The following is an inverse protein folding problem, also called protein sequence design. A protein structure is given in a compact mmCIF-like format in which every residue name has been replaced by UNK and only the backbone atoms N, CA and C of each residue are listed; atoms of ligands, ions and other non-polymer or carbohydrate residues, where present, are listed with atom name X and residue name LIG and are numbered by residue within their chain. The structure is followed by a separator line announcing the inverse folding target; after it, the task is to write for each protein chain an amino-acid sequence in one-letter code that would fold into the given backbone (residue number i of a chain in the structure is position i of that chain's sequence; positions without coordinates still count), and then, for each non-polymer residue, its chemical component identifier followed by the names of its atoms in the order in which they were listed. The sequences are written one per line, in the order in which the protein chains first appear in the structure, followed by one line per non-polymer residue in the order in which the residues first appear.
data_IF_983826864859
#
_entry.id   IF_983826864859
#
_cell.length_a   1.000
_cell.length_b   1.000
_cell.length_c   1.000
_cell.angle_alpha   90.00
_cell.angle_beta   90.00
_cell.angle_gamma   90.00
#
_symmetry.space_group_name_H-M   'P 1'
#
loop_
_entity.id
_entity.type
_entity.pdbx_description
1 polymer ?
#
# COMPACT_ATOMS: atom_id res chain seq x y z
N UNK A 1 0.83 10.19 57.91
CA UNK A 1 1.73 9.03 58.07
C UNK A 1 3.03 10.16 58.00
N UNK A 2 3.64 9.58 59.31
CA UNK A 2 4.57 10.70 59.14
C UNK A 2 5.83 10.49 58.40
N UNK A 3 6.69 11.14 57.78
CA UNK A 3 7.88 10.75 57.01
C UNK A 3 9.02 11.88 57.38
N UNK A 4 10.05 11.76 56.95
CA UNK A 4 11.35 12.66 57.10
C UNK A 4 11.77 13.36 55.60
N UNK A 5 11.39 14.99 55.45
CA UNK A 5 11.90 14.92 54.18
C UNK A 5 13.49 14.56 53.88
N UNK A 6 14.29 14.24 53.22
CA UNK A 6 15.34 13.55 52.87
C UNK A 6 16.15 14.69 51.30
N UNK A 7 14.92 15.03 50.38
CA UNK A 7 16.01 15.69 49.44
C UNK A 7 14.81 16.58 48.48
N UNK A 8 15.31 17.58 47.76
CA UNK A 8 14.30 18.91 47.27
C UNK A 8 14.66 19.14 45.95
N UNK A 9 14.31 18.59 44.83
CA UNK A 9 14.57 18.87 43.83
C UNK A 9 13.63 19.19 42.63
N UNK A 10 13.64 20.44 42.19
CA UNK A 10 12.79 20.88 41.33
C UNK A 10 11.83 21.64 42.16
N UNK A 11 10.30 20.64 41.33
CA UNK A 11 9.29 21.02 41.63
C UNK A 11 8.66 20.06 42.39
N UNK A 12 9.35 18.91 43.60
CA UNK A 12 9.55 17.91 44.10
C UNK A 12 10.66 17.66 45.04
N UNK A 13 9.72 17.31 46.39
CA UNK A 13 10.82 16.75 47.10
C UNK A 13 10.29 15.08 47.80
N UNK A 14 11.64 14.19 48.09
CA UNK A 14 11.49 12.63 48.50
C UNK A 14 11.74 13.03 50.19
N UNK A 15 10.34 12.03 50.48
CA UNK A 15 10.22 12.09 51.96
C UNK A 15 10.67 10.42 52.05
N UNK A 16 11.35 10.29 53.34
CA UNK A 16 11.71 8.51 54.05
C UNK A 16 10.23 8.58 55.11
N UNK A 17 9.62 7.54 54.84
CA UNK A 17 8.62 6.99 56.07
C UNK A 17 9.14 6.12 56.91
N UNK A 18 8.69 5.50 58.13
CA UNK A 18 8.90 5.14 59.10
C UNK A 18 9.31 3.52 58.52
N UNK A 19 9.06 3.44 57.64
CA UNK A 19 8.77 1.55 57.15
C UNK A 19 10.55 1.56 55.91
N UNK A 20 10.52 2.86 56.09
CA UNK A 20 12.15 3.03 54.95
C UNK A 20 11.66 3.20 53.55
N UNK A 21 10.83 3.58 53.26
CA UNK A 21 10.17 3.57 51.82
C UNK A 21 10.49 5.12 51.31
N UNK A 22 10.68 5.77 50.30
CA UNK A 22 11.40 6.84 49.88
C UNK A 22 9.79 6.99 48.35
N UNK A 23 9.22 8.62 49.37
CA UNK A 23 8.23 9.00 48.81
C UNK A 23 8.28 10.18 48.33
N UNK A 24 7.66 9.88 46.55
CA UNK A 24 7.68 11.30 46.09
C UNK A 24 6.39 12.36 46.16
N UNK A 25 7.01 13.94 46.79
CA UNK A 25 5.52 14.55 46.77
C UNK A 25 5.59 15.71 45.88
N UNK A 26 4.72 16.81 46.44
CA UNK A 26 4.85 18.20 45.33
C UNK A 26 5.35 19.11 46.60
N UNK A 27 6.55 19.51 45.67
CA UNK A 27 6.77 21.00 46.95
C UNK A 27 6.31 21.95 46.92
N UNK A 28 6.00 22.09 48.37
CA UNK A 28 5.37 23.20 48.76
C UNK A 28 6.35 23.96 49.65
N UNK A 29 6.53 25.59 50.14
CA UNK A 29 7.20 26.43 51.29
C UNK A 29 7.52 25.70 52.00
N UNK A 30 6.70 24.84 52.73
CA UNK A 30 6.64 24.14 54.08
C UNK A 30 7.91 23.08 54.37
N UNK A 31 7.83 22.70 52.81
CA UNK A 31 9.24 21.89 52.89
C UNK A 31 10.83 21.49 53.08
N UNK A 32 11.40 21.43 54.35
CA UNK A 32 12.40 21.46 54.16
C UNK A 32 13.51 20.27 54.25
N UNK A 33 14.03 20.15 54.01
CA UNK A 33 15.60 18.52 54.01
C UNK A 33 15.51 18.70 56.04
N UNK A 34 15.33 17.19 56.46
CA UNK A 34 15.19 16.70 57.63
C UNK A 34 14.38 17.45 58.30
N UNK A 35 13.29 17.71 58.28
CA UNK A 35 12.12 17.96 58.38
C UNK A 35 11.15 17.02 58.66
N UNK A 36 10.46 16.42 59.77
CA UNK A 36 9.39 15.97 59.59
C UNK A 36 8.30 16.62 59.44
N UNK A 37 7.50 15.94 58.40
CA UNK A 37 6.18 16.29 57.75
C UNK A 37 4.94 15.10 57.88
N UNK A 38 3.72 15.38 57.86
CA UNK A 38 2.58 14.48 57.82
C UNK A 38 2.39 14.28 55.86
N UNK A 39 2.33 13.16 55.69
CA UNK A 39 2.49 12.93 54.39
C UNK A 39 0.83 13.18 53.81
N UNK A 40 0.69 14.17 52.64
CA UNK A 40 -0.73 14.32 52.44
C UNK A 40 -1.03 12.76 51.83
N UNK A 41 -2.39 12.02 51.95
CA UNK A 41 -2.80 10.87 51.42
C UNK A 41 -3.12 10.72 50.11
N UNK A 42 -2.69 11.79 49.22
CA UNK A 42 -2.49 11.89 47.94
C UNK A 42 -1.31 12.36 47.18
N UNK A 43 -0.14 11.25 47.57
CA UNK A 43 1.27 11.12 46.75
C UNK A 43 0.88 11.77 45.34
N UNK A 44 1.84 12.34 44.49
CA UNK A 44 1.28 12.85 42.96
C UNK A 44 1.14 11.69 42.44
N UNK A 45 0.00 10.75 42.10
CA UNK A 45 -0.48 9.90 41.35
C UNK A 45 -0.61 10.48 40.20
N UNK A 46 0.19 10.02 38.72
CA UNK A 46 0.06 10.04 37.55
C UNK A 46 -1.86 9.37 37.30
N UNK A 47 -2.43 10.97 36.96
CA UNK A 47 -3.64 10.36 36.53
C UNK A 47 -3.38 8.99 35.57
N UNK A 48 -3.98 8.10 35.73
CA UNK A 48 -4.04 6.68 35.06
C UNK A 48 -5.41 6.93 33.80
N UNK A 49 -6.32 7.03 34.64
CA UNK A 49 -7.50 7.56 33.74
C UNK A 49 -7.17 8.88 32.49
N UNK A 50 -6.56 10.08 32.85
CA UNK A 50 -5.75 10.82 31.53
C UNK A 50 -5.26 10.10 30.52
N UNK A 51 -4.10 9.49 31.40
CA UNK A 51 -3.09 8.73 30.31
C UNK A 51 -3.76 7.86 29.78
N UNK A 52 -4.70 6.52 30.20
CA UNK A 52 -5.72 5.76 29.28
C UNK A 52 -6.26 6.26 28.41
N UNK A 53 -7.11 7.67 28.64
CA UNK A 53 -7.48 7.90 27.75
C UNK A 53 -6.92 8.90 26.06
N UNK A 54 -5.88 9.90 26.67
CA UNK A 54 -4.75 9.37 25.71
C UNK A 54 -4.27 8.59 24.68
N UNK A 55 -3.81 7.22 25.45
CA UNK A 55 -3.59 5.53 24.93
C UNK A 55 -4.85 5.45 23.94
N UNK A 56 -5.56 6.11 25.16
CA UNK A 56 -7.30 5.32 23.83
C UNK A 56 -7.29 5.83 22.79
N UNK A 57 -6.89 7.17 22.61
CA UNK A 57 -7.05 8.37 21.61
C UNK A 57 -6.11 8.45 20.59
N UNK A 58 -4.60 7.79 21.12
CA UNK A 58 -3.54 7.37 20.44
C UNK A 58 -3.60 6.43 19.63
N UNK A 59 -4.29 5.12 20.09
CA UNK A 59 -4.09 3.71 19.41
C UNK A 59 -5.67 3.62 18.49
N UNK A 60 -6.58 4.92 18.44
CA UNK A 60 -7.73 4.94 17.86
C UNK A 60 -7.25 5.39 16.35
N UNK A 61 -6.01 6.81 16.31
CA UNK A 61 -5.33 7.44 15.79
C UNK A 61 -4.60 6.86 14.86
N UNK A 62 -3.76 6.26 15.28
CA UNK A 62 -2.97 4.99 15.00
C UNK A 62 -3.95 3.88 13.92
N UNK A 63 -4.88 3.41 14.33
CA UNK A 63 -5.35 2.41 13.67
C UNK A 63 -6.14 3.34 12.62
N UNK A 64 -6.89 4.39 12.52
CA UNK A 64 -7.80 5.39 11.26
C UNK A 64 -6.35 5.13 10.42
N UNK A 65 -5.22 5.83 10.81
CA UNK A 65 -4.27 6.09 10.25
C UNK A 65 -3.68 4.99 9.31
N UNK A 66 -3.42 4.09 9.95
CA UNK A 66 -2.90 2.70 9.40
C UNK A 66 -3.75 2.25 8.02
N UNK A 67 -5.06 2.20 8.35
CA UNK A 67 -6.32 1.54 7.68
C UNK A 67 -6.32 2.54 6.29
N UNK A 68 -6.34 3.99 6.60
CA UNK A 68 -6.28 5.36 5.62
C UNK A 68 -4.92 4.98 4.56
N UNK A 69 -4.04 4.69 5.00
CA UNK A 69 -2.59 4.22 4.13
C UNK A 69 -3.03 3.16 4.05
N UNK A 70 -3.41 2.07 3.97
CA UNK A 70 -3.51 0.72 3.25
C UNK A 70 -4.71 0.87 2.44
N UNK A 71 -5.60 1.56 2.35
CA UNK A 71 -6.23 1.53 1.34
C UNK A 71 -6.11 3.14 0.33
N UNK A 72 -5.33 3.78 0.92
CA UNK A 72 -4.34 4.67 -0.11
C UNK A 72 -3.33 4.13 -0.86
N UNK A 73 -2.40 3.11 -0.53
CA UNK A 73 -1.30 2.60 -1.06
C UNK A 73 -1.90 1.30 -1.85
N UNK A 74 -3.04 0.62 -1.83
CA UNK A 74 -4.03 0.04 -2.71
C UNK A 74 -4.53 0.75 -3.89
N UNK A 75 -4.94 1.66 -4.12
CA UNK A 75 -5.41 2.13 -5.15
C UNK A 75 -4.17 2.97 -6.10
N UNK A 76 -3.46 3.50 -5.48
CA UNK A 76 -2.17 3.97 -6.10
C UNK A 76 -1.74 2.94 -7.32
N UNK A 77 -1.62 3.95 -8.13
CA UNK A 77 -0.85 3.29 -9.79
C UNK A 77 0.31 3.77 -9.20
N UNK A 78 1.35 2.29 -9.66
CA UNK A 78 2.42 1.94 -9.76
C UNK A 78 3.20 1.46 -10.87
N UNK A 79 2.44 0.53 -11.71
CA UNK A 79 3.03 -0.29 -13.03
C UNK A 79 1.66 -0.13 -13.95
N UNK A 80 2.24 -0.45 -15.00
CA UNK A 80 1.42 -0.04 -16.26
C UNK A 80 1.67 -1.57 -16.73
N UNK A 81 0.98 -2.16 -17.82
CA UNK A 81 0.81 -3.23 -18.47
C UNK A 81 -0.35 -2.55 -20.36
N UNK A 82 0.36 -2.52 -21.08
CA UNK A 82 -0.44 -2.48 -22.23
C UNK A 82 -0.76 -3.73 -22.93
N UNK A 83 -1.78 -4.13 -23.43
CA UNK A 83 -1.94 -5.60 -24.06
C UNK A 83 -2.66 -4.80 -25.21
N UNK A 84 -2.14 -5.72 -26.64
CA UNK A 84 -2.10 -5.17 -27.82
C UNK A 84 -2.30 -6.15 -28.44
N UNK A 85 -3.58 -6.78 -29.05
CA UNK A 85 -4.08 -8.15 -29.76
C UNK A 85 -4.68 -7.78 -30.85
N UNK A 86 -4.90 -5.89 -31.13
CA UNK A 86 -5.92 -5.04 -31.92
C UNK A 86 -7.35 -6.25 -31.51
N UNK A 87 -7.41 -6.09 -30.29
CA UNK A 87 -7.92 -4.54 -29.55
C UNK A 87 -6.72 -4.40 -28.71
N UNK A 88 -6.87 -3.22 -28.09
CA UNK A 88 -5.81 -2.66 -27.02
C UNK A 88 -6.23 -2.04 -26.12
N UNK A 89 -5.94 -2.88 -24.82
CA UNK A 89 -6.48 -2.12 -23.50
C UNK A 89 -4.95 -1.77 -22.51
N UNK A 90 -5.31 -0.58 -21.37
CA UNK A 90 -3.95 -0.25 -20.59
C UNK A 90 -4.59 -1.02 -19.06
N UNK A 91 -3.18 -1.81 -18.33
CA UNK A 91 -3.93 -2.54 -17.18
C UNK A 91 -2.99 -1.78 -16.41
N UNK A 92 -3.39 -1.34 -15.09
CA UNK A 92 -3.06 -0.14 -14.12
C UNK A 92 -2.95 -1.22 -13.10
N UNK A 93 -1.30 -1.42 -12.31
CA UNK A 93 -1.28 -2.08 -11.29
C UNK A 93 -1.06 -0.81 -9.84
N UNK A 94 -1.63 -1.68 -9.22
CA UNK A 94 -0.76 -0.93 -7.73
C UNK A 94 0.31 -1.76 -7.29
N UNK A 95 1.13 -1.05 -6.81
CA UNK A 95 2.29 -1.94 -5.83
C UNK A 95 2.62 -3.45 -4.83
N UNK A 96 0.90 -4.04 -5.44
CA UNK A 96 0.89 -5.28 -4.98
C UNK A 96 0.73 -6.07 -6.00
N UNK A 97 1.14 -6.20 -7.44
CA UNK A 97 0.64 -6.08 -8.66
C UNK A 97 -1.02 -6.72 -8.62
N UNK A 98 -1.83 -5.84 -8.47
CA UNK A 98 -3.33 -5.92 -8.27
C UNK A 98 -3.90 -5.22 -9.22
N UNK A 99 -4.71 -5.48 -10.47
CA UNK A 99 -5.62 -4.80 -11.37
C UNK A 99 -6.28 -3.59 -10.27
N UNK A 100 -6.34 -2.39 -10.53
CA UNK A 100 -7.01 -1.48 -9.89
C UNK A 100 -7.93 -0.92 -10.73
N UNK A 101 -7.49 -1.19 -12.41
CA UNK A 101 -8.06 -0.34 -13.57
C UNK A 101 -7.64 -0.97 -14.87
N UNK A 102 -8.94 -0.94 -15.55
CA UNK A 102 -8.32 -1.65 -16.75
C UNK A 102 -9.29 -0.48 -17.66
N UNK A 103 -8.26 0.02 -19.17
CA UNK A 103 -8.69 1.12 -19.85
C UNK A 103 -8.56 0.81 -21.25
N UNK A 104 -9.60 1.31 -22.01
CA UNK A 104 -9.56 0.40 -23.25
C UNK A 104 -8.38 1.90 -24.06
N UNK A 105 -7.12 1.42 -25.00
CA UNK A 105 -6.71 2.53 -26.03
C UNK A 105 -7.05 2.81 -26.84
N UNK A 106 -8.26 1.91 -27.99
CA UNK A 106 -8.69 2.27 -28.77
C UNK A 106 -9.95 1.43 -28.73
N UNK A 107 -10.90 1.84 -30.04
CA UNK A 107 -12.41 2.06 -29.80
C UNK A 107 -12.64 0.30 -29.50
N UNK A 108 -11.84 -0.48 -30.45
CA UNK A 108 -12.01 -2.18 -29.93
C UNK A 108 -11.71 -2.88 -28.43
N UNK A 109 -11.09 -1.71 -27.91
CA UNK A 109 -10.63 -2.35 -26.63
C UNK A 109 -11.53 -2.42 -25.86
N UNK A 110 -12.62 -1.49 -25.84
CA UNK A 110 -14.24 -1.21 -25.19
C UNK A 110 -15.07 -2.40 -25.31
N UNK A 111 -14.37 -3.94 -26.38
CA UNK A 111 -15.32 -4.83 -26.23
C UNK A 111 -14.53 -5.97 -25.19
N UNK A 112 -13.84 -5.66 -25.00
CA UNK A 112 -12.47 -6.55 -24.11
C UNK A 112 -12.59 -5.90 -22.44
N UNK A 113 -13.58 -4.90 -21.90
CA UNK A 113 -13.01 -4.55 -20.46
C UNK A 113 -14.30 -4.91 -20.30
N UNK A 114 -13.69 -5.61 -19.02
CA UNK A 114 -14.67 -6.22 -17.75
C UNK A 114 -14.75 -5.75 -16.32
N UNK A 115 -15.35 -5.72 -15.92
CA UNK A 115 -15.08 -5.09 -14.19
C UNK A 115 -14.63 -6.64 -13.61
N UNK A 116 -14.78 -7.64 -13.86
CA UNK A 116 -14.26 -8.59 -13.44
C UNK A 116 -12.38 -8.72 -13.10
N UNK A 117 -12.05 -8.47 -13.97
CA UNK A 117 -10.60 -7.90 -14.04
C UNK A 117 -10.41 -6.85 -12.85
N UNK A 118 -11.17 -6.02 -12.41
CA UNK A 118 -10.49 -5.21 -11.35
C UNK A 118 -10.15 -6.34 -9.72
N UNK A 119 -9.32 -5.50 -9.25
CA UNK A 119 -9.28 -6.84 -7.90
C UNK A 119 -8.67 -7.64 -8.04
N UNK A 120 -8.31 -8.21 -9.44
CA UNK A 120 -7.56 -9.60 -9.30
C UNK A 120 -6.22 -9.33 -9.03
N UNK A 121 -5.07 -10.44 -9.24
CA UNK A 121 -4.02 -10.61 -9.53
C UNK A 121 -3.29 -10.17 -10.83
N UNK A 122 -2.35 -10.18 -11.52
CA UNK A 122 -2.21 -9.61 -12.89
C UNK A 122 -2.17 -10.96 -13.71
N UNK A 123 -1.29 -12.08 -13.16
CA UNK A 123 -1.97 -12.83 -13.88
C UNK A 123 -3.13 -13.46 -14.22
N UNK A 124 -3.92 -13.66 -13.18
CA UNK A 124 -5.44 -13.93 -13.09
C UNK A 124 -6.15 -13.17 -14.33
N UNK A 125 -5.75 -11.74 -14.15
CA UNK A 125 -6.40 -10.65 -14.97
C UNK A 125 -6.04 -11.17 -16.05
N UNK A 126 -4.69 -11.26 -16.73
CA UNK A 126 -4.34 -11.68 -17.79
C UNK A 126 -4.60 -12.74 -18.54
N UNK A 127 -5.10 -13.68 -17.80
CA UNK A 127 -5.77 -14.96 -18.08
C UNK A 127 -7.18 -14.87 -18.61
N UNK A 128 -8.00 -13.50 -17.69
CA UNK A 128 -9.39 -13.58 -18.24
C UNK A 128 -9.23 -12.66 -19.46
N UNK A 129 -8.56 -11.83 -19.75
CA UNK A 129 -8.41 -10.87 -20.78
C UNK A 129 -8.06 -11.27 -22.01
N UNK A 130 -7.36 -12.67 -21.76
CA UNK A 130 -6.80 -13.51 -23.09
C UNK A 130 -7.77 -14.56 -23.57
N UNK A 131 -8.96 -15.23 -22.43
CA UNK A 131 -9.78 -16.34 -22.82
C UNK A 131 -11.03 -15.52 -23.42
N UNK A 132 -11.07 -13.85 -23.06
CA UNK A 132 -12.35 -13.11 -23.70
C UNK A 132 -11.78 -12.58 -25.21
N UNK A 133 -10.65 -12.35 -25.26
CA UNK A 133 -10.12 -12.23 -26.61
C UNK A 133 -10.09 -13.31 -27.40
N UNK A 134 -9.84 -14.88 -27.14
CA UNK A 134 -10.58 -15.85 -27.85
C UNK A 134 -11.76 -16.24 -27.70
N UNK A 135 -12.87 -15.80 -26.72
CA UNK A 135 -14.17 -16.09 -26.90
C UNK A 135 -14.39 -15.06 -27.63
N UNK A 136 -14.22 -13.90 -27.69
CA UNK A 136 -15.17 -12.72 -28.82
C UNK A 136 -14.10 -13.25 -30.69
N UNK A 137 -13.22 -14.09 -30.51
CA UNK A 137 -12.94 -14.50 -31.53
C UNK A 137 -11.66 -13.19 -32.36
N UNK A 138 -11.36 -12.34 -31.57
CA UNK A 138 -10.20 -11.61 -31.37
C UNK A 138 -8.67 -12.72 -31.62
N UNK A 139 -8.33 -13.32 -31.10
CA UNK A 139 -7.46 -14.74 -31.21
C UNK A 139 -8.30 -16.10 -31.63
N UNK A 140 -7.47 -16.48 -32.86
CA UNK A 140 -8.05 -17.18 -33.36
C UNK A 140 -7.25 -18.45 -33.71
N UNK A 141 -7.34 -19.78 -34.14
CA UNK A 141 -6.18 -20.54 -33.93
C UNK A 141 -5.91 -21.39 -35.81
N UNK A 142 -6.95 -20.52 -36.77
CA UNK A 142 -6.72 -20.54 -37.71
C UNK A 142 -5.51 -19.53 -38.53
N UNK A 143 -5.66 -18.01 -37.75
CA UNK A 143 -4.80 -16.65 -38.06
C UNK A 143 -3.69 -16.49 -37.62
N UNK A 144 -2.65 -15.98 -38.01
CA UNK A 144 -1.29 -15.72 -37.67
C UNK A 144 -1.77 -14.63 -36.58
N UNK A 145 -1.49 -15.27 -35.01
CA UNK A 145 -1.94 -13.75 -34.16
C UNK A 145 -0.29 -13.70 -33.31
N UNK A 146 -0.59 -12.19 -33.41
CA UNK A 146 0.54 -11.77 -32.20
C UNK A 146 -0.15 -10.66 -31.35
N UNK A 147 0.35 -11.21 -30.02
CA UNK A 147 0.07 -10.34 -28.51
C UNK A 147 1.33 -9.11 -28.19
N UNK A 148 1.09 -8.11 -28.67
CA UNK A 148 2.03 -6.95 -27.95
C UNK A 148 1.58 -6.77 -26.82
N UNK A 149 2.83 -6.95 -25.68
CA UNK A 149 3.15 -6.40 -24.27
C UNK A 149 4.03 -5.61 -24.17
N UNK A 150 3.67 -4.64 -23.32
CA UNK A 150 4.22 -3.52 -22.82
C UNK A 150 4.12 -3.07 -21.79
N UNK A 151 5.54 -3.23 -20.90
CA UNK A 151 5.61 -2.67 -19.36
C UNK A 151 6.04 -1.63 -18.96
N UNK A 152 5.36 -0.85 -18.25
CA UNK A 152 5.93 0.41 -17.64
C UNK A 152 5.68 0.57 -16.23
N UNK A 153 7.12 1.31 -15.26
CA UNK A 153 6.90 1.22 -13.79
C UNK A 153 7.47 1.99 -13.76
N UNK A 154 7.75 2.46 -12.22
CA UNK A 154 8.79 3.19 -11.29
C UNK A 154 10.28 2.33 -10.88
N UNK A 155 9.56 1.30 -11.12
CA UNK A 155 10.75 -0.01 -10.28
C UNK A 155 11.28 -0.90 -11.22
N UNK A 156 12.39 -0.59 -11.76
CA UNK A 156 13.15 -1.47 -13.47
C UNK A 156 13.04 -2.96 -12.80
N UNK A 157 13.52 -3.59 -11.54
CA UNK A 157 13.18 -4.51 -11.18
C UNK A 157 11.84 -5.42 -11.19
N UNK A 158 10.98 -4.40 -10.16
CA UNK A 158 9.72 -4.72 -10.67
C UNK A 158 9.10 -4.54 -11.87
N UNK A 159 9.53 -4.17 -12.98
CA UNK A 159 9.16 -3.67 -14.37
C UNK A 159 9.96 -5.24 -14.85
N UNK A 160 10.94 -6.13 -14.50
CA UNK A 160 11.26 -6.91 -15.09
C UNK A 160 10.57 -8.31 -14.92
N UNK A 161 10.58 -8.06 -13.70
CA UNK A 161 9.40 -9.26 -13.12
C UNK A 161 7.87 -9.42 -13.64
N UNK A 162 7.50 -8.29 -13.46
CA UNK A 162 6.28 -8.29 -14.49
C UNK A 162 6.12 -8.46 -15.71
N UNK A 163 7.36 -8.09 -16.68
CA UNK A 163 7.26 -8.17 -18.20
C UNK A 163 7.39 -10.19 -17.97
N UNK A 164 8.23 -10.70 -17.19
CA UNK A 164 8.66 -12.44 -16.65
C UNK A 164 7.06 -12.97 -16.99
N UNK A 165 6.28 -12.34 -15.55
CA UNK A 165 5.06 -12.85 -15.41
C UNK A 165 3.70 -12.92 -16.09
N UNK A 166 3.71 -11.51 -17.38
CA UNK A 166 3.02 -11.42 -18.28
C UNK A 166 2.67 -12.51 -19.12
N UNK A 167 4.62 -12.11 -20.08
CA UNK A 167 5.13 -13.57 -20.47
C UNK A 167 4.29 -14.76 -20.38
N UNK A 168 4.66 -15.49 -19.40
CA UNK A 168 4.17 -16.97 -18.78
C UNK A 168 2.96 -16.69 -18.52
N UNK A 169 2.22 -15.51 -18.32
CA UNK A 169 0.94 -16.07 -18.58
C UNK A 169 0.19 -16.44 -19.72
N UNK A 170 0.06 -15.14 -20.40
CA UNK A 170 -0.03 -15.40 -21.86
C UNK A 170 0.30 -16.93 -22.93
N UNK A 171 1.79 -17.13 -22.56
CA UNK A 171 1.89 -18.27 -23.15
C UNK A 171 1.48 -19.46 -22.68
N UNK A 172 1.39 -19.28 -21.73
CA UNK A 172 0.11 -20.49 -20.72
C UNK A 172 -1.31 -20.54 -21.25
N UNK A 173 -2.23 -19.42 -21.07
CA UNK A 173 -3.32 -19.49 -21.64
C UNK A 173 -3.55 -20.40 -22.83
N UNK A 174 -2.65 -19.32 -23.99
CA UNK A 174 -2.61 -19.72 -25.44
C UNK A 174 -2.48 -20.91 -25.58
N UNK A 175 -1.46 -21.74 -24.79
CA UNK A 175 -1.24 -23.09 -24.95
C UNK A 175 -2.22 -24.06 -24.36
N UNK A 176 -3.03 -23.61 -23.72
CA UNK A 176 -4.39 -24.36 -22.89
C UNK A 176 -5.27 -24.26 -23.85
N UNK A 177 -5.58 -23.08 -24.55
CA UNK A 177 -6.50 -22.83 -25.55
C UNK A 177 -6.05 -23.48 -27.11
N UNK A 178 -5.12 -23.75 -27.17
CA UNK A 178 -4.14 -24.37 -28.28
C UNK A 178 -4.40 -23.07 -29.40
N UNK A 179 -4.64 -21.96 -29.18
CA UNK A 179 -3.76 -20.41 -30.13
C UNK A 179 -2.49 -20.60 -30.19
N UNK A 180 -2.01 -20.58 -31.77
CA UNK A 180 -1.07 -20.35 -32.21
C UNK A 180 -0.90 -18.66 -32.06
N UNK A 181 -0.29 -17.74 -31.71
CA UNK A 181 0.25 -16.16 -31.48
C UNK A 181 1.79 -16.12 -31.22
N UNK A 182 1.81 -15.29 -31.42
CA UNK A 182 3.88 -14.82 -31.30
C UNK A 182 3.21 -13.71 -29.89
N UNK A 183 3.72 -14.02 -28.87
CA UNK A 183 4.02 -13.08 -27.88
C UNK A 183 5.20 -12.49 -27.55
N UNK A 184 5.21 -10.91 -27.99
CA UNK A 184 6.12 -10.15 -27.73
C UNK A 184 5.92 -9.21 -26.57
N UNK A 185 6.93 -9.08 -25.69
CA UNK A 185 6.64 -8.68 -24.32
C UNK A 185 8.34 -7.48 -24.17
N UNK A 186 7.83 -6.12 -23.87
CA UNK A 186 8.82 -5.09 -24.22
C UNK A 186 8.67 -4.11 -23.04
N UNK A 187 9.63 -3.62 -22.51
CA UNK A 187 9.33 -2.77 -21.20
C UNK A 187 9.87 -1.35 -21.82
N UNK A 188 9.18 -0.62 -21.29
CA UNK A 188 9.57 1.00 -21.58
C UNK A 188 9.65 1.71 -20.33
N UNK A 189 10.84 3.07 -20.82
CA UNK A 189 10.94 4.16 -19.47
C UNK A 189 9.40 4.98 -19.00
N UNK A 190 8.86 4.68 -17.97
CA UNK A 190 7.54 5.35 -17.04
C UNK A 190 7.22 6.49 -17.60
N UNK A 191 8.49 8.03 -18.13
CA UNK A 191 8.60 9.21 -18.33
C UNK A 191 8.26 8.80 -19.98
N UNK A 192 8.98 7.97 -20.62
CA UNK A 192 8.45 7.70 -22.10
C UNK A 192 6.69 7.46 -22.17
N UNK A 193 6.29 6.85 -21.54
CA UNK A 193 4.66 6.68 -21.43
C UNK A 193 3.78 7.46 -21.03
N UNK A 194 4.51 8.43 -20.14
CA UNK A 194 3.82 9.95 -19.44
C UNK A 194 3.67 10.69 -20.31
N UNK A 195 4.60 11.19 -21.00
CA UNK A 195 4.76 11.80 -22.42
C UNK A 195 3.97 11.49 -23.37
N UNK A 196 4.12 10.29 -23.97
CA UNK A 196 2.84 9.84 -24.62
C UNK A 196 1.43 10.17 -24.25
N UNK A 197 0.83 9.93 -23.72
CA UNK A 197 -0.44 10.10 -22.45
C UNK A 197 -0.92 11.37 -22.74
N UNK A 198 0.49 12.40 -22.48
CA UNK A 198 -0.18 13.84 -22.68
C UNK A 198 -0.40 14.37 -23.63
N UNK A 199 0.78 13.60 -24.90
CA UNK A 199 0.36 13.83 -26.32
C UNK A 199 -1.02 13.55 -26.78
N UNK A 200 -1.35 12.38 -26.20
CA UNK A 200 -2.32 11.92 -26.80
C UNK A 200 -1.76 10.75 -28.39
N UNK A 201 -0.75 10.12 -27.98
CA UNK A 201 -0.04 8.90 -28.89
C UNK A 201 -0.71 8.13 -28.62
N UNK A 202 -1.01 6.83 -29.36
CA UNK A 202 -1.41 5.95 -29.32
C UNK A 202 -0.10 4.64 -28.82
N UNK A 203 -0.56 3.91 -27.77
CA UNK A 203 0.31 3.02 -27.51
C UNK A 203 1.41 2.44 -28.23
N UNK A 204 1.37 1.95 -29.36
CA UNK A 204 1.95 1.68 -30.80
C UNK A 204 3.39 2.34 -30.79
N UNK A 205 2.93 3.60 -30.62
CA UNK A 205 3.84 4.89 -31.13
C UNK A 205 5.29 5.21 -30.17
N UNK A 206 5.25 4.61 -29.24
CA UNK A 206 5.86 4.43 -27.89
C UNK A 206 6.52 3.18 -27.19
N UNK A 207 5.71 1.93 -27.83
CA UNK A 207 6.83 0.74 -28.00
C UNK A 207 7.94 1.26 -28.29
#
# INVERSE_FOLDING_TARGET
MKAVIVDIEGEYAVALDKEGRFIKIRKTSEHIVGYEIDLPTKVIEFNKKTLLKIVSVAAVLLLVSSISFGVYSYNLPYSYVNVDINPSLEIVLNIYNRIIDVKALNSEGEKLIEDSYRNSQLNEGMKKIIDNAVAQGFLKNDDENTIMLTVAGKDSKKVIKIKEEVESAANKVLNDDNVVSEVIVENVALERREKAKELGYPPEKWS
#
